data_IF_644718609428
#
_entry.id   IF_644718609428
#
_cell.length_a   1.000
_cell.length_b   1.000
_cell.length_c   1.000
_cell.angle_alpha   90.00
_cell.angle_beta   90.00
_cell.angle_gamma   90.00
#
_symmetry.space_group_name_H-M   'P 1'
#
loop_
_entity.id
_entity.type
_entity.pdbx_description
1 polymer ?
#
# COMPACT_ATOMS: atom_id res chain seq x y z
N UNK A 1 -16.59 13.62 27.07
CA UNK A 1 -16.24 12.32 26.75
C UNK A 1 -15.16 12.58 25.71
N UNK A 2 -13.30 11.89 25.64
CA UNK A 2 -12.69 12.03 24.33
C UNK A 2 -13.22 10.84 22.97
N UNK A 3 -13.51 11.44 21.93
CA UNK A 3 -13.73 10.66 20.58
C UNK A 3 -12.79 10.01 20.62
N UNK A 4 -13.00 8.57 20.18
CA UNK A 4 -11.54 7.69 19.72
C UNK A 4 -11.78 7.72 18.05
N UNK A 5 -10.20 8.26 17.85
CA UNK A 5 -10.38 8.70 16.59
C UNK A 5 -9.07 7.92 15.61
N UNK A 6 -8.54 6.55 16.22
CA UNK A 6 -7.93 5.81 16.03
C UNK A 6 -8.12 4.17 16.46
N UNK A 7 -8.16 3.33 16.19
CA UNK A 7 -8.46 1.93 16.64
C UNK A 7 -7.44 1.06 15.56
N UNK A 8 -6.94 0.49 16.48
CA UNK A 8 -5.97 -0.73 16.51
C UNK A 8 -6.18 -2.04 16.80
N UNK A 9 -6.37 -3.30 15.81
CA UNK A 9 -6.69 -4.54 16.01
C UNK A 9 -5.78 -5.78 15.73
N UNK A 10 -5.41 -6.17 17.14
CA UNK A 10 -4.59 -7.30 16.96
C UNK A 10 -4.96 -8.66 17.68
N UNK A 11 -5.00 -9.90 17.73
CA UNK A 11 -5.50 -10.94 18.28
C UNK A 11 -4.99 -12.03 19.38
N UNK A 12 -3.50 -11.30 19.98
CA UNK A 12 -3.05 -11.99 20.84
C UNK A 12 -3.68 -11.09 22.58
N UNK A 13 -4.83 -10.24 22.62
CA UNK A 13 -5.07 -9.50 23.86
C UNK A 13 -6.02 -9.85 24.21
N UNK A 14 -6.81 -11.02 24.12
CA UNK A 14 -8.06 -11.69 25.09
C UNK A 14 -8.59 -11.75 25.89
N UNK A 15 -9.21 -11.88 26.84
CA UNK A 15 -9.37 -13.14 28.17
C UNK A 15 -11.24 -13.48 27.80
N UNK A 16 -10.80 -14.32 28.25
CA UNK A 16 -12.31 -15.57 28.17
C UNK A 16 -13.91 -15.03 28.25
N UNK A 17 -15.14 -15.79 27.54
CA UNK A 17 -15.87 -14.74 26.16
C UNK A 17 -17.29 -14.93 27.97
N UNK A 18 -16.85 -15.64 29.06
CA UNK A 18 -17.80 -16.03 29.77
C UNK A 18 -18.52 -14.61 31.04
N UNK A 19 -18.29 -13.51 30.84
CA UNK A 19 -19.06 -12.50 32.64
C UNK A 19 -20.05 -11.58 31.66
N UNK A 20 -21.31 -11.67 32.35
CA UNK A 20 -21.86 -10.17 31.70
C UNK A 20 -21.68 -8.90 32.28
N UNK A 21 -21.87 -8.05 32.16
CA UNK A 21 -22.20 -6.81 32.81
C UNK A 21 -21.16 -5.55 31.98
N UNK A 22 -21.71 -4.44 31.64
CA UNK A 22 -21.52 -3.06 31.87
C UNK A 22 -20.53 -2.45 30.63
N UNK A 23 -21.37 -1.56 29.63
CA UNK A 23 -20.67 -0.31 29.29
C UNK A 23 -19.45 -0.08 28.49
N UNK A 24 -18.57 -1.17 28.32
CA UNK A 24 -17.25 -0.90 27.74
C UNK A 24 -16.26 -1.80 27.18
N UNK A 25 -16.58 -3.22 28.10
CA UNK A 25 -15.41 -4.23 27.34
C UNK A 25 -16.22 -4.88 26.81
N UNK A 26 -17.16 -4.67 26.12
CA UNK A 26 -18.37 -5.84 24.93
C UNK A 26 -17.87 -5.04 23.41
N UNK A 27 -16.72 -3.78 23.13
CA UNK A 27 -16.74 -3.62 21.59
C UNK A 27 -15.37 -4.58 21.00
N UNK A 28 -14.73 -5.44 21.81
CA UNK A 28 -13.59 -6.12 21.19
C UNK A 28 -13.57 -7.81 21.68
N UNK A 29 -14.57 -8.35 22.52
CA UNK A 29 -14.54 -9.61 22.57
C UNK A 29 -15.17 -10.48 22.23
N UNK A 30 -16.11 -10.23 20.55
CA UNK A 30 -16.10 -11.10 19.71
C UNK A 30 -15.91 -10.61 18.45
N UNK A 31 -15.24 -10.56 18.08
CA UNK A 31 -14.46 -10.16 16.74
C UNK A 31 -13.09 -11.55 16.07
N UNK A 32 -13.07 -12.56 17.01
CA UNK A 32 -12.92 -13.37 16.23
C UNK A 32 -13.99 -14.21 15.27
N UNK A 33 -14.59 -13.72 14.72
CA UNK A 33 -15.21 -14.01 13.46
C UNK A 33 -15.50 -13.17 12.24
N UNK A 34 -14.73 -13.96 11.44
CA UNK A 34 -14.65 -13.12 9.77
C UNK A 34 -15.08 -11.90 9.64
N UNK A 35 -14.34 -11.19 9.00
CA UNK A 35 -14.55 -9.95 8.75
C UNK A 35 -15.28 -9.42 7.74
N UNK A 36 -16.39 -10.02 7.62
CA UNK A 36 -17.47 -9.29 7.11
C UNK A 36 -18.63 -8.98 7.96
N UNK A 37 -18.12 -8.99 9.33
CA UNK A 37 -19.46 -8.41 10.51
C UNK A 37 -18.74 -7.19 11.58
N UNK A 38 -17.63 -7.04 11.00
CA UNK A 38 -16.99 -5.52 11.97
C UNK A 38 -16.88 -4.68 11.39
N UNK A 39 -17.75 -4.34 9.94
CA UNK A 39 -17.50 -3.01 9.28
C UNK A 39 -18.69 -2.46 9.76
N UNK A 40 -19.91 -2.80 9.46
CA UNK A 40 -21.72 -2.38 10.51
C UNK A 40 -21.56 -2.26 11.39
N UNK A 41 -20.49 -2.65 12.58
CA UNK A 41 -20.43 -2.72 13.97
C UNK A 41 -19.39 -1.10 14.35
N UNK A 42 -18.66 -1.35 13.43
CA UNK A 42 -17.87 0.09 13.47
C UNK A 42 -18.52 1.50 12.93
N UNK A 43 -18.72 1.15 11.84
CA UNK A 43 -19.78 2.46 10.84
C UNK A 43 -21.01 2.93 12.41
N UNK A 44 -21.97 2.04 12.66
CA UNK A 44 -22.43 2.18 14.01
C UNK A 44 -22.17 2.83 15.86
N UNK A 45 -21.34 2.74 15.60
CA UNK A 45 -20.35 2.64 17.00
C UNK A 45 -19.15 3.74 17.16
N UNK A 46 -18.56 4.23 15.80
CA UNK A 46 -17.51 5.33 15.41
C UNK A 46 -17.91 5.79 14.26
N UNK A 47 -18.59 6.56 14.00
CA UNK A 47 -19.20 7.03 13.62
C UNK A 47 -17.78 8.68 12.07
N UNK A 48 -17.20 8.82 13.80
CA UNK A 48 -16.15 9.90 13.28
C UNK A 48 -14.73 9.02 12.95
N UNK A 49 -14.04 7.49 12.65
CA UNK A 49 -13.15 6.64 12.13
C UNK A 49 -12.52 7.89 11.23
N UNK A 50 -11.34 8.09 11.15
CA UNK A 50 -10.68 8.26 10.31
C UNK A 50 -9.12 7.57 9.95
N UNK A 51 -8.78 7.36 10.82
CA UNK A 51 -7.16 6.21 10.89
C UNK A 51 -8.18 4.70 11.28
N UNK A 52 -7.65 3.46 10.24
CA UNK A 52 -7.84 1.95 10.84
C UNK A 52 -7.10 1.11 10.50
N UNK A 53 -6.12 0.83 11.40
CA UNK A 53 -5.36 -0.28 10.73
C UNK A 53 -6.07 -2.05 11.42
N UNK A 54 -5.92 -2.70 9.91
CA UNK A 54 -6.36 -4.11 9.97
C UNK A 54 -5.70 -5.03 9.94
N UNK A 55 -4.86 -5.90 11.02
CA UNK A 55 -4.31 -7.02 10.69
C UNK A 55 -4.48 -8.63 10.22
N UNK A 56 -4.33 -9.17 9.55
CA UNK A 56 -5.07 -10.44 9.06
C UNK A 56 -3.84 -11.32 9.46
N UNK A 57 -4.04 -12.37 10.42
CA UNK A 57 -3.54 -13.38 9.74
C UNK A 57 -3.88 -14.56 9.28
N UNK A 58 -3.51 -15.25 8.18
CA UNK A 58 -4.36 -15.90 7.76
C UNK A 58 -3.87 -17.60 7.45
N UNK A 59 -4.39 -18.38 8.46
CA UNK A 59 -4.29 -19.81 8.32
C UNK A 59 -3.47 -20.54 7.36
N UNK A 60 -2.35 -21.61 7.35
CA UNK A 60 -1.94 -22.04 6.46
C UNK A 60 -1.90 -22.51 5.05
N UNK A 61 -3.38 -22.92 4.99
CA UNK A 61 -4.25 -23.93 3.82
C UNK A 61 -5.46 -22.88 3.47
N UNK A 62 -5.94 -21.63 3.62
CA UNK A 62 -7.05 -20.76 3.43
C UNK A 62 -7.05 -20.16 2.17
N UNK A 63 -7.79 -20.43 1.01
CA UNK A 63 -7.69 -20.40 -0.21
C UNK A 63 -8.99 -18.93 -0.28
N UNK A 64 -9.78 -18.60 0.74
CA UNK A 64 -10.39 -17.90 0.73
C UNK A 64 -10.71 -16.13 0.63
N UNK A 65 -10.43 -15.80 -0.62
CA UNK A 65 -10.03 -14.17 -0.84
C UNK A 65 -10.70 -12.30 -0.38
N UNK A 66 -10.38 -12.58 0.89
CA UNK A 66 -10.12 -10.62 1.19
C UNK A 66 -11.88 -10.25 1.29
N UNK A 67 -12.56 -11.13 0.94
CA UNK A 67 -13.73 -10.55 0.95
C UNK A 67 -14.51 -9.49 1.42
N UNK A 68 -13.65 -9.80 3.30
CA UNK A 68 -13.56 -8.37 3.85
C UNK A 68 -14.03 -7.35 3.64
N UNK A 69 -13.37 -6.66 2.99
CA UNK A 69 -13.22 -5.11 2.14
C UNK A 69 -14.49 -4.84 1.58
N UNK A 70 -15.41 -5.81 0.96
CA UNK A 70 -16.14 -5.42 0.59
C UNK A 70 -16.98 -3.80 1.27
N UNK A 71 -17.45 -4.40 2.67
CA UNK A 71 -17.95 -2.78 3.40
C UNK A 71 -17.28 -2.01 4.00
N UNK A 72 -15.86 -1.76 3.73
CA UNK A 72 -15.30 -1.00 4.45
C UNK A 72 -15.60 0.41 3.39
N UNK A 73 -15.63 0.49 2.31
CA UNK A 73 -16.15 1.48 1.15
C UNK A 73 -17.53 2.15 1.85
N UNK A 74 -18.30 1.77 2.39
CA UNK A 74 -19.13 2.51 3.46
C UNK A 74 -18.42 3.47 4.39
N UNK A 75 -17.53 3.09 5.02
CA UNK A 75 -16.82 4.34 6.05
C UNK A 75 -16.31 5.26 5.56
N UNK A 76 -17.03 6.23 4.91
CA UNK A 76 -16.79 7.37 4.16
C UNK A 76 -15.89 8.66 5.15
N UNK A 77 -15.73 8.72 6.15
CA UNK A 77 -14.66 9.83 7.06
C UNK A 77 -13.51 8.96 7.00
N UNK A 78 -12.87 8.20 6.64
CA UNK A 78 -11.74 7.29 6.37
C UNK A 78 -10.75 7.61 5.75
N UNK A 79 -10.12 8.35 6.29
CA UNK A 79 -8.78 9.28 5.25
C UNK A 79 -7.51 8.35 5.40
N UNK A 80 -6.76 7.61 6.13
CA UNK A 80 -5.89 6.54 6.20
C UNK A 80 -6.49 4.74 6.83
N UNK A 81 -6.26 4.20 5.66
CA UNK A 81 -6.20 2.63 6.21
C UNK A 81 -5.16 2.04 5.94
N UNK A 82 -4.58 1.19 6.80
CA UNK A 82 -3.47 0.31 6.96
C UNK A 82 -3.52 -1.31 6.90
N UNK A 83 -3.42 -2.52 5.98
CA UNK A 83 -4.21 -3.48 6.11
C UNK A 83 -2.79 -3.93 5.55
N UNK A 84 -2.55 -5.63 7.15
CA UNK A 84 -1.45 -6.22 7.00
C UNK A 84 -1.80 -7.40 7.18
N UNK A 85 -0.64 -8.43 6.22
CA UNK A 85 -0.78 -9.73 6.20
C UNK A 85 0.56 -10.20 6.81
N UNK A 86 0.31 -11.14 8.52
CA UNK A 86 0.86 -10.98 9.02
C UNK A 86 2.19 -12.25 8.59
N UNK A 87 1.33 -13.13 8.12
CA UNK A 87 1.85 -14.32 7.77
C UNK A 87 1.90 -14.54 5.90
N UNK A 88 2.53 -13.95 5.19
CA UNK A 88 2.37 -13.63 3.46
C UNK A 88 2.70 -14.95 3.14
N UNK A 89 1.49 -16.07 2.75
CA UNK A 89 1.83 -17.11 2.13
C UNK A 89 2.42 -17.29 0.38
N UNK A 90 3.42 -17.32 0.17
CA UNK A 90 3.67 -17.14 -0.94
C UNK A 90 3.35 -17.55 -2.21
N UNK A 91 2.24 -18.43 -1.78
CA UNK A 91 1.50 -19.43 -2.70
C UNK A 91 0.28 -18.60 -3.18
N UNK A 92 -0.53 -17.70 -2.44
CA UNK A 92 -1.67 -16.87 -2.24
C UNK A 92 -2.48 -16.86 -3.41
N UNK A 93 -2.76 -16.96 -4.26
CA UNK A 93 -3.79 -16.43 -5.61
C UNK A 93 -4.75 -16.15 -4.42
N UNK A 94 -5.03 -14.88 -4.87
CA UNK A 94 -6.30 -13.91 -4.48
C UNK A 94 -6.64 -14.03 -6.10
N UNK A 95 -8.00 -14.46 -6.00
CA UNK A 95 -9.21 -14.29 -6.99
C UNK A 95 -9.88 -13.24 -6.58
N UNK A 96 -9.59 -11.75 -7.12
CA UNK A 96 -10.67 -10.61 -7.06
C UNK A 96 -11.50 -11.26 -7.63
N UNK A 97 -12.84 -10.90 -7.25
CA UNK A 97 -14.37 -11.58 -8.13
C UNK A 97 -14.48 -10.36 -8.92
N UNK A 98 -14.31 -10.32 -10.32
CA UNK A 98 -14.82 -9.87 -11.79
C UNK A 98 -16.32 -9.28 -11.38
N UNK A 99 -16.95 -7.76 -10.93
CA UNK A 99 -16.27 -6.74 -11.74
C UNK A 99 -15.69 -6.26 -10.15
N UNK A 100 -14.76 -4.75 -10.37
CA UNK A 100 -14.17 -4.33 -9.49
C UNK A 100 -15.36 -3.85 -8.85
N UNK A 101 -15.65 -4.16 -7.40
CA UNK A 101 -16.23 -3.98 -6.14
C UNK A 101 -15.29 -2.80 -5.45
N UNK A 102 -15.86 -1.52 -5.72
CA UNK A 102 -15.05 -0.31 -4.70
C UNK A 102 -14.61 -1.17 -3.39
N UNK A 103 -13.57 -1.63 -3.00
CA UNK A 103 -12.99 -2.42 -1.98
C UNK A 103 -12.29 -1.33 -0.95
N UNK A 104 -12.55 -0.39 -1.08
CA UNK A 104 -11.48 0.78 -0.55
C UNK A 104 -12.60 2.40 -0.72
N UNK A 105 -12.81 3.00 0.68
CA UNK A 105 -13.58 3.94 0.85
C UNK A 105 -12.63 5.00 -0.13
N UNK A 106 -13.32 6.04 -0.61
CA UNK A 106 -13.14 6.97 -1.55
C UNK A 106 -12.71 8.15 -0.70
N UNK A 107 -12.83 8.73 0.77
CA UNK A 107 -12.22 9.43 1.20
C UNK A 107 -11.13 9.36 1.63
N UNK A 108 -10.30 8.31 1.12
CA UNK A 108 -8.71 7.75 1.38
C UNK A 108 -7.89 9.04 1.08
N UNK A 109 -7.02 9.42 1.64
CA UNK A 109 -5.71 10.14 1.78
C UNK A 109 -4.86 9.21 1.71
N UNK A 110 -4.42 8.27 2.48
CA UNK A 110 -3.65 7.68 2.93
C UNK A 110 -3.76 5.83 3.04
N UNK A 111 -3.50 5.17 2.25
CA UNK A 111 -3.27 4.04 1.63
C UNK A 111 -2.12 3.26 2.30
N UNK A 112 -2.02 1.69 3.37
CA UNK A 112 -0.74 0.95 2.90
C UNK A 112 -1.52 -0.32 2.89
N UNK A 113 -0.95 -1.28 2.45
CA UNK A 113 -1.03 -2.61 1.60
C UNK A 113 0.18 -3.40 1.92
N UNK A 114 0.11 -4.16 3.01
CA UNK A 114 1.19 -5.36 2.73
C UNK A 114 0.65 -6.81 2.69
N UNK A 115 1.54 -7.76 2.19
CA UNK A 115 1.11 -9.22 2.46
C UNK A 115 -0.01 -9.00 1.33
N UNK A 116 -1.26 -8.70 0.65
CA UNK A 116 -2.39 -9.21 0.13
C UNK A 116 -2.12 -10.00 -1.26
N UNK A 117 -1.24 -9.50 -1.82
CA UNK A 117 -0.63 -10.28 -2.84
C UNK A 117 -1.73 -10.03 -4.11
N UNK A 118 -2.68 -9.44 -4.48
CA UNK A 118 -3.36 -8.74 -5.69
C UNK A 118 -2.55 -8.65 -6.71
N UNK A 119 -3.55 -9.13 -7.82
CA UNK A 119 -2.23 -8.79 -8.88
C UNK A 119 -2.53 -7.71 -9.63
N UNK A 120 -1.10 -7.19 -10.24
CA UNK A 120 -0.69 -6.16 -10.97
C UNK A 120 -2.29 -5.12 -11.41
N UNK A 121 -3.04 -6.15 -11.92
CA UNK A 121 -4.26 -5.56 -13.09
C UNK A 121 -4.87 -5.31 -12.46
N UNK A 122 -5.32 -5.29 -10.98
CA UNK A 122 -6.27 -4.85 -9.98
C UNK A 122 -5.99 -3.48 -9.63
N UNK A 123 -5.18 -2.99 -9.96
CA UNK A 123 -4.26 -1.70 -9.54
C UNK A 123 -5.42 0.24 -10.04
N UNK A 124 -6.55 -0.69 -10.57
CA UNK A 124 -7.19 0.24 -11.68
C UNK A 124 -8.84 0.52 -9.83
N UNK A 125 -8.56 -0.76 -9.30
CA UNK A 125 -9.52 -0.20 -7.72
C UNK A 125 -9.19 0.82 -7.12
N UNK A 126 -7.98 1.12 -6.66
CA UNK A 126 -6.90 2.15 -6.21
C UNK A 126 -7.05 3.54 -6.85
N UNK A 127 -6.56 3.30 -7.79
CA UNK A 127 -6.53 4.61 -9.00
C UNK A 127 -7.76 5.34 -8.92
N UNK A 128 -8.96 4.91 -8.65
CA UNK A 128 -10.42 5.56 -9.03
C UNK A 128 -10.14 6.18 -7.20
N UNK A 129 -9.53 5.95 -6.30
CA UNK A 129 -9.31 6.83 -5.21
C UNK A 129 -8.91 8.16 -5.16
N UNK A 130 -9.66 8.95 -5.97
CA UNK A 130 -9.31 10.61 -6.34
C UNK A 130 -8.72 11.41 -5.22
N UNK A 131 -8.86 11.24 -4.27
CA UNK A 131 -7.89 12.00 -2.94
C UNK A 131 -6.84 11.30 -2.44
N UNK A 132 -5.95 10.16 -2.83
CA UNK A 132 -5.27 9.43 -2.57
C UNK A 132 -3.75 10.43 -2.45
N UNK A 133 -3.13 10.70 -1.73
CA UNK A 133 -1.93 11.42 -1.48
C UNK A 133 -0.69 10.39 -1.23
N UNK A 134 -0.54 9.26 -0.37
CA UNK A 134 0.21 8.35 -0.17
C UNK A 134 -0.36 7.03 0.26
N UNK A 135 0.63 6.18 -0.94
CA UNK A 135 0.24 4.85 -1.67
C UNK A 135 1.71 4.33 -0.93
N UNK A 136 1.23 3.03 -0.11
CA UNK A 136 2.38 2.32 0.27
C UNK A 136 1.95 0.52 0.34
N UNK A 137 2.91 0.28 -0.45
CA UNK A 137 3.03 -1.53 -1.37
C UNK A 137 3.97 -2.04 -0.82
N UNK A 138 3.44 -3.22 0.00
CA UNK A 138 4.94 -3.86 0.75
C UNK A 138 4.84 -5.15 1.05
N UNK A 139 5.93 -5.73 0.87
CA UNK A 139 6.01 -7.35 1.33
C UNK A 139 4.78 -8.11 -0.19
N UNK A 140 5.13 -7.98 -1.30
CA UNK A 140 4.37 -8.59 -2.29
C UNK A 140 2.64 -8.37 -1.75
N UNK A 141 2.18 -6.73 -1.43
CA UNK A 141 0.85 -6.30 -1.57
C UNK A 141 0.35 -6.51 -2.96
N UNK A 142 0.83 -6.48 -4.13
CA UNK A 142 0.90 -6.50 -5.10
C UNK A 142 1.87 -7.25 -5.58
N UNK A 143 1.67 -8.30 -6.87
CA UNK A 143 2.23 -9.39 -7.54
C UNK A 143 1.90 -9.85 -8.80
N UNK A 144 3.16 -9.87 -9.64
CA UNK A 144 3.01 -10.13 -11.19
C UNK A 144 4.12 -9.45 -11.47
N UNK A 145 4.86 -9.85 -13.05
CA UNK A 145 6.07 -8.95 -13.43
C UNK A 145 5.66 -7.91 -13.96
N UNK A 146 4.42 -7.43 -14.47
CA UNK A 146 4.18 -6.30 -15.04
C UNK A 146 3.16 -4.97 -14.39
N UNK A 147 3.36 -3.99 -14.16
CA UNK A 147 2.30 -3.12 -13.67
C UNK A 147 2.61 -1.85 -14.79
N UNK A 148 1.38 -1.92 -15.39
CA UNK A 148 0.60 -1.26 -16.87
C UNK A 148 -0.13 -0.15 -16.12
N UNK A 149 0.04 1.11 -16.06
CA UNK A 149 -1.12 2.20 -15.84
C UNK A 149 -1.99 2.26 -16.99
N UNK A 150 -3.28 2.63 -16.51
CA UNK A 150 -4.15 3.11 -17.63
C UNK A 150 -4.27 4.28 -17.70
N UNK A 151 -3.99 4.67 -18.84
CA UNK A 151 -3.90 6.00 -19.29
C UNK A 151 -5.24 6.93 -19.52
N UNK A 152 -6.23 6.02 -19.48
CA UNK A 152 -7.59 6.91 -18.70
C UNK A 152 -7.60 7.56 -17.58
N UNK A 153 -7.04 6.69 -16.42
CA UNK A 153 -7.15 6.81 -15.17
C UNK A 153 -5.77 6.77 -13.91
N UNK A 154 -5.22 8.38 -13.75
CA UNK A 154 -4.30 8.67 -13.09
C UNK A 154 -4.41 9.05 -11.71
N UNK A 155 -3.54 8.46 -10.95
CA UNK A 155 -2.88 8.97 -9.54
C UNK A 155 -3.00 10.44 -9.64
N UNK A 156 -4.13 11.55 -9.52
CA UNK A 156 -3.87 12.98 -9.63
C UNK A 156 -3.40 13.34 -8.36
N UNK A 157 -3.58 13.00 -7.57
CA UNK A 157 -3.48 13.72 -5.80
C UNK A 157 -1.91 12.62 -5.52
N UNK A 158 -1.55 12.11 -5.94
CA UNK A 158 -0.97 10.77 -5.31
C UNK A 158 0.47 11.71 -5.39
N UNK A 159 1.10 11.94 -4.02
CA UNK A 159 2.44 12.43 -3.83
C UNK A 159 3.52 11.89 -3.30
N UNK A 160 2.93 10.54 -2.47
CA UNK A 160 4.24 10.13 -2.13
C UNK A 160 3.60 8.26 -2.85
N UNK A 161 4.95 7.79 -3.06
CA UNK A 161 4.70 5.94 -3.32
C UNK A 161 5.86 5.67 -3.18
N UNK A 162 5.41 4.73 -2.23
CA UNK A 162 6.61 3.01 -2.11
C UNK A 162 5.85 1.94 -2.61
N UNK A 163 7.23 1.41 -2.90
CA UNK A 163 7.01 0.19 -3.43
C UNK A 163 8.31 -1.02 -2.49
N UNK A 164 7.64 -1.98 -2.23
CA UNK A 164 8.85 -2.59 -1.20
C UNK A 164 8.41 -4.14 -1.53
N UNK A 165 9.67 -4.88 -1.72
CA UNK A 165 9.62 -6.23 -1.56
C UNK A 165 8.56 -6.78 -2.47
N UNK A 166 8.26 -6.88 -3.71
CA UNK A 166 7.71 -7.02 -4.70
C UNK A 166 8.45 -7.87 -6.33
N UNK A 167 7.62 -8.51 -6.89
CA UNK A 167 8.12 -9.74 -7.78
C UNK A 167 8.03 -8.51 -9.27
N UNK A 168 7.62 -7.17 -9.14
CA UNK A 168 7.27 -6.54 -10.23
C UNK A 168 8.62 -6.52 -11.00
N UNK A 169 8.86 -6.42 -12.71
CA UNK A 169 9.91 -6.65 -13.72
C UNK A 169 10.03 -5.35 -14.05
N UNK A 170 8.98 -5.05 -14.63
CA UNK A 170 8.54 -3.99 -15.95
C UNK A 170 7.33 -3.29 -14.75
N UNK A 171 7.67 -2.00 -14.86
CA UNK A 171 6.50 -0.39 -14.93
C UNK A 171 6.17 0.22 -15.90
N UNK A 172 4.80 0.36 -16.79
CA UNK A 172 4.77 0.87 -17.75
C UNK A 172 3.88 2.20 -17.13
N UNK A 173 4.19 3.05 -17.40
CA UNK A 173 3.21 3.80 -16.97
C UNK A 173 4.35 5.26 -17.93
N UNK A 174 3.78 6.52 -17.33
CA UNK A 174 4.09 8.40 -18.21
C UNK A 174 3.76 8.80 -16.87
N UNK A 175 4.32 10.10 -17.33
CA UNK A 175 4.01 11.52 -16.21
C UNK A 175 2.48 11.63 -16.46
N UNK A 176 1.75 11.64 -17.16
CA UNK A 176 0.33 11.90 -17.22
C UNK A 176 -0.72 10.70 -16.35
N UNK A 177 0.38 9.61 -15.88
CA UNK A 177 -0.47 8.78 -15.28
C UNK A 177 -0.39 9.01 -13.45
N UNK A 178 0.86 9.91 -12.83
CA UNK A 178 1.42 10.04 -11.80
C UNK A 178 1.52 11.91 -11.28
N UNK A 179 0.78 12.68 -12.06
CA UNK A 179 1.63 13.90 -12.20
C UNK A 179 1.52 14.75 -10.90
N UNK A 180 1.22 14.04 -10.01
CA UNK A 180 1.29 15.29 -8.65
C UNK A 180 2.68 14.20 -7.98
N UNK A 181 2.86 13.57 -8.05
CA UNK A 181 4.59 12.35 -7.57
C UNK A 181 5.19 13.37 -7.78
N UNK A 182 5.83 13.67 -5.85
CA UNK A 182 6.85 14.27 -5.14
C UNK A 182 7.63 12.84 -4.73
N UNK A 183 7.32 12.02 -4.35
CA UNK A 183 8.10 10.99 -3.94
C UNK A 183 8.50 9.90 -4.09
N UNK A 184 9.14 9.60 -4.81
CA UNK A 184 9.36 7.71 -5.10
C UNK A 184 10.08 6.97 -4.13
N UNK A 185 9.33 6.06 -3.64
CA UNK A 185 10.36 4.72 -3.00
C UNK A 185 10.59 3.55 -3.54
N UNK A 186 11.27 3.31 -3.63
CA UNK A 186 11.73 1.72 -4.31
C UNK A 186 12.51 0.90 -3.29
N UNK A 187 12.27 0.06 -2.76
CA UNK A 187 12.62 -1.21 -1.73
C UNK A 187 13.09 -2.68 -2.09
N UNK A 188 13.96 -3.10 -1.87
CA UNK A 188 14.39 -4.82 -2.03
C UNK A 188 13.24 -5.17 -3.68
N UNK A 189 12.74 -4.09 -4.52
CA UNK A 189 12.61 -4.67 -6.03
C UNK A 189 13.66 -4.92 -6.48
N UNK A 190 14.43 -6.60 -6.65
CA UNK A 190 15.64 -6.91 -7.05
C UNK A 190 15.12 -7.38 -8.64
N UNK A 191 13.76 -7.46 -9.06
CA UNK A 191 13.63 -7.26 -10.90
C UNK A 191 12.73 -6.61 -11.22
N UNK A 192 12.91 -5.47 -10.69
CA UNK A 192 12.42 -4.24 -11.64
C UNK A 192 13.71 -4.02 -12.29
N UNK A 193 13.49 -3.25 -13.60
CA UNK A 193 14.53 -3.37 -14.55
C UNK A 193 15.10 -1.51 -14.80
N UNK A 194 13.45 -1.18 -14.72
CA UNK A 194 13.56 0.87 -15.12
C UNK A 194 12.36 1.04 -14.84
N UNK A 195 12.59 2.22 -13.91
CA UNK A 195 11.26 3.38 -14.02
C UNK A 195 11.01 3.34 -15.15
N UNK A 196 9.79 3.74 -15.31
CA UNK A 196 9.47 4.75 -16.65
C UNK A 196 9.84 6.11 -16.87
N UNK A 197 10.58 6.07 -18.35
CA UNK A 197 10.84 7.24 -18.92
C UNK A 197 10.48 8.60 -18.67
N UNK A 198 9.48 8.62 -18.30
CA UNK A 198 8.82 9.85 -18.41
C UNK A 198 8.48 10.28 -17.36
N UNK A 199 8.82 9.64 -16.06
CA UNK A 199 9.29 10.24 -14.12
C UNK A 199 10.26 11.21 -14.23
N UNK A 200 11.32 11.10 -15.49
CA UNK A 200 11.66 12.57 -16.00
C UNK A 200 10.94 13.80 -15.89
N UNK A 201 9.36 13.80 -16.65
CA UNK A 201 8.80 14.66 -17.00
C UNK A 201 8.44 15.41 -15.96
N UNK A 202 8.59 14.39 -14.56
CA UNK A 202 6.90 15.00 -13.80
C UNK A 202 7.26 16.02 -12.97
N UNK A 203 7.16 17.28 -12.97
CA UNK A 203 7.20 18.66 -12.38
C UNK A 203 7.49 18.55 -11.07
N UNK A 204 6.47 18.07 -9.91
CA UNK A 204 6.83 18.00 -9.18
C UNK A 204 7.61 17.28 -8.13
N UNK A 205 8.33 16.26 -9.08
CA UNK A 205 8.98 15.36 -8.35
C UNK A 205 10.38 15.30 -7.90
N UNK A 206 10.63 15.56 -6.16
CA UNK A 206 11.59 15.97 -6.04
C UNK A 206 12.36 14.98 -5.11
N UNK A 207 11.77 13.73 -5.28
CA UNK A 207 12.72 12.51 -4.62
C UNK A 207 12.63 11.70 -5.30
N UNK A 208 13.84 10.71 -5.97
CA UNK A 208 13.78 9.18 -6.05
C UNK A 208 14.46 8.40 -5.62
N UNK A 209 14.05 7.41 -3.96
CA UNK A 209 15.13 6.77 -3.28
C UNK A 209 14.84 5.24 -3.98
N UNK A 210 16.40 4.37 -4.00
CA UNK A 210 16.55 3.25 -4.18
C UNK A 210 16.90 2.60 -2.97
N UNK A 211 16.83 1.37 -2.12
CA UNK A 211 16.90 0.65 -0.96
C UNK A 211 17.44 -0.91 -1.65
N UNK A 212 18.66 -1.29 -1.91
CA UNK A 212 18.59 -2.93 -2.37
C UNK A 212 17.82 -3.07 -3.68
N UNK A 213 18.01 -2.52 -4.59
CA UNK A 213 17.51 -2.45 -5.74
C UNK A 213 18.38 -3.40 -6.63
N UNK A 214 17.47 -3.96 -7.77
CA UNK A 214 18.27 -3.84 -9.03
C UNK A 214 19.48 -2.88 -9.18
N UNK A 215 20.94 -3.14 -10.13
CA UNK A 215 21.63 -2.06 -10.28
C UNK A 215 21.42 -1.18 -12.00
N UNK A 216 20.71 -2.40 -12.79
CA UNK A 216 19.95 -1.78 -14.19
C UNK A 216 18.79 -0.26 -13.26
N UNK A 217 17.91 -0.88 -12.63
CA UNK A 217 17.15 -0.07 -12.23
C UNK A 217 17.94 1.35 -11.77
N UNK A 218 19.21 1.58 -11.11
CA UNK A 218 19.29 1.89 -10.52
C UNK A 218 20.43 2.95 -11.36
N UNK A 219 20.98 2.59 -12.47
CA UNK A 219 21.24 2.75 -14.02
C UNK A 219 20.16 3.68 -14.78
N UNK A 220 19.07 3.36 -15.15
CA UNK A 220 17.91 3.97 -15.77
C UNK A 220 17.36 4.62 -15.00
N UNK A 221 17.18 4.94 -13.41
CA UNK A 221 17.08 5.79 -13.26
C UNK A 221 17.60 7.37 -13.04
N UNK A 222 18.99 6.75 -12.96
CA UNK A 222 20.28 8.12 -13.12
C UNK A 222 19.94 8.81 -14.64
N UNK A 223 20.14 7.90 -16.01
CA UNK A 223 19.67 8.31 -17.42
C UNK A 223 18.42 9.26 -17.74
N UNK A 224 17.48 8.74 -16.51
CA UNK A 224 16.24 9.41 -16.46
C UNK A 224 15.88 10.51 -15.93
N UNK A 225 16.72 11.04 -14.61
CA UNK A 225 16.95 11.97 -14.28
C UNK A 225 17.38 12.57 -14.71
N UNK A 226 19.38 12.56 -15.41
CA UNK A 226 19.87 13.40 -16.54
C UNK A 226 19.32 13.96 -17.67
N UNK A 227 18.19 13.58 -17.90
CA UNK A 227 17.19 14.31 -19.41
C UNK A 227 16.47 15.12 -19.11
N UNK A 228 16.07 15.55 -17.62
CA UNK A 228 15.73 16.41 -16.92
C UNK A 228 16.02 18.33 -17.55
N UNK A 229 14.97 19.10 -18.20
CA UNK A 229 15.67 20.37 -18.56
C UNK A 229 16.26 21.04 -17.39
N UNK A 230 17.52 21.89 -17.38
CA UNK A 230 18.00 22.26 -16.60
C UNK A 230 17.29 23.56 -15.47
N UNK A 231 16.17 23.90 -16.01
CA UNK A 231 15.30 24.79 -15.52
C UNK A 231 14.07 24.37 -14.36
N UNK A 232 14.44 23.13 -14.66
CA UNK A 232 13.24 21.90 -13.53
C UNK A 232 13.65 22.12 -12.38
N UNK A 233 13.49 22.03 -11.11
CA UNK A 233 13.76 21.78 -9.74
C UNK A 233 14.67 20.41 -9.84
N UNK A 234 15.87 20.45 -9.08
CA UNK A 234 16.83 19.64 -8.61
C UNK A 234 15.90 18.47 -7.98
N UNK A 235 15.67 17.40 -9.05
CA UNK A 235 15.28 16.09 -8.08
C UNK A 235 16.92 15.58 -7.36
N UNK A 236 16.46 14.97 -6.42
CA UNK A 236 16.80 14.14 -5.32
C UNK A 236 17.22 12.63 -6.02
N UNK A 237 18.39 12.19 -6.43
CA UNK A 237 18.31 10.76 -6.27
C UNK A 237 19.10 9.72 -5.62
N UNK A 238 18.77 9.27 -4.36
CA UNK A 238 19.44 8.56 -3.17
C UNK A 238 19.31 7.13 -3.73
N UNK A 239 20.99 5.77 -3.89
CA UNK A 239 20.74 4.70 -3.65
C UNK A 239 21.60 4.56 -2.47
N UNK A 240 20.39 3.78 -1.92
CA UNK A 240 21.35 2.95 -0.95
C UNK A 240 21.74 0.94 -0.75
N UNK A 241 23.01 0.69 -0.87
CA UNK A 241 23.03 -0.96 -0.74
C UNK A 241 23.71 -1.63 0.44
N UNK A 242 22.68 -2.29 1.07
CA UNK A 242 23.54 -2.85 2.26
C UNK A 242 24.54 -3.93 2.15
N UNK A 243 25.11 -3.46 0.88
CA UNK A 243 26.69 -4.44 0.76
C UNK A 243 27.68 -3.34 1.05
N UNK A 244 27.23 -1.52 0.65
CA UNK A 244 27.80 -0.97 0.73
C UNK A 244 28.31 -0.55 2.23
N UNK A 245 27.06 -1.04 2.62
CA UNK A 245 27.87 -0.63 4.71
C UNK A 245 28.31 -1.83 4.87
N UNK A 246 28.42 -2.42 4.83
CA UNK A 246 29.20 -3.75 5.02
C UNK A 246 30.86 -4.25 5.25
N UNK A 247 31.30 -3.27 3.53
CA UNK A 247 32.47 -2.61 3.50
C UNK A 247 33.28 -1.44 4.28
N UNK A 248 31.78 -0.85 4.73
CA UNK A 248 32.80 0.18 6.08
C UNK A 248 32.84 -0.80 7.12
N UNK A 249 31.91 -1.89 7.74
CA UNK A 249 32.47 -2.12 8.90
C UNK A 249 33.50 -3.61 8.96
N UNK A 250 33.67 -4.32 7.97
CA UNK A 250 34.84 -5.12 7.97
C UNK A 250 36.05 -4.76 7.86
N UNK A 251 36.84 -2.90 7.93
CA UNK A 251 37.71 -2.74 8.21
C UNK A 251 38.02 -1.61 9.21
N UNK A 252 36.93 -2.01 10.20
CA UNK A 252 37.30 -2.22 11.92
C UNK A 252 37.60 -3.67 12.57
#
# INVERSE_FOLDING_TARGET
MRELKHLEVTESNLPDPSYNGALLPNLLTHLGINALSSTKVIRGRIPKLKKLVIQIELARNTVEPLCCFGHLASLHRLESLKCIIVNPNSRLQVFVPIPPILIFPLSLTKLTLNGLGFPWETMSTIVVLSYLEVLKLQCYAFRGALWKANDEHGFHKLKFLLIEDTDIEAWDASDVNLPSLERLIIRHCYKLKKIPEKFGDIGPLEMIRLDDCNPSLVASTKDCTEKRPSSSKKLEVCVKSSVDDRKLKSHE
#
